data_IF_671057142616
#
_entry.id   IF_671057142616
#
_cell.length_a   1.000
_cell.length_b   1.000
_cell.length_c   1.000
_cell.angle_alpha   90.00
_cell.angle_beta   90.00
_cell.angle_gamma   90.00
#
_symmetry.space_group_name_H-M   'P 1'
#
loop_
_entity.id
_entity.type
_entity.pdbx_description
1 polymer ?
#
# COMPACT_ATOMS: atom_id res chain seq x y z
N UNK A 1 8.18 9.58 0.36
CA UNK A 1 7.88 11.14 -0.46
C UNK A 1 9.78 10.11 -0.66
N UNK A 2 10.82 9.76 -0.03
CA UNK A 2 12.21 9.31 -0.48
C UNK A 2 12.17 8.28 -1.55
N UNK A 3 11.38 6.83 -0.96
CA UNK A 3 11.17 5.43 -1.28
C UNK A 3 10.51 6.27 -3.11
N UNK A 4 9.33 6.81 -3.17
CA UNK A 4 8.92 6.89 -4.40
C UNK A 4 9.83 7.38 -5.11
N UNK A 5 10.74 8.17 -5.00
CA UNK A 5 11.78 9.05 -6.08
C UNK A 5 12.68 7.93 -6.34
N UNK A 6 13.12 7.31 -5.36
CA UNK A 6 14.06 5.93 -5.18
C UNK A 6 13.81 5.00 -6.01
N UNK A 7 12.58 4.42 -6.38
CA UNK A 7 11.85 3.77 -6.86
C UNK A 7 11.76 3.59 -8.19
N UNK A 8 10.95 5.18 -8.19
CA UNK A 8 10.40 5.19 -9.59
C UNK A 8 10.52 6.66 -10.27
N UNK A 9 11.29 7.38 -9.85
CA UNK A 9 12.15 8.21 -10.12
C UNK A 9 11.32 9.60 -9.97
N UNK A 10 10.55 9.63 -9.38
CA UNK A 10 8.99 10.89 -9.25
C UNK A 10 9.02 10.86 -7.95
N UNK A 11 8.53 12.77 -7.78
CA UNK A 11 8.36 13.49 -6.74
C UNK A 11 6.77 13.42 -7.16
N UNK A 12 6.08 12.78 -6.38
CA UNK A 12 4.69 12.41 -5.67
C UNK A 12 4.64 13.52 -4.42
N UNK A 13 3.26 14.64 -4.20
CA UNK A 13 3.12 14.68 -3.20
C UNK A 13 2.10 14.11 -2.53
N UNK A 14 1.86 13.44 -1.12
CA UNK A 14 1.34 12.48 -0.69
C UNK A 14 0.07 13.00 -0.34
N UNK A 15 -1.19 12.57 -0.46
CA UNK A 15 -2.56 12.89 -0.32
C UNK A 15 -2.72 12.02 0.97
N UNK A 16 -4.25 12.26 1.19
CA UNK A 16 -4.71 11.65 2.46
C UNK A 16 -3.99 10.31 2.95
N UNK A 17 -3.84 10.05 3.92
CA UNK A 17 -3.72 8.30 4.76
C UNK A 17 -4.70 7.73 4.45
N UNK A 18 -4.31 6.76 4.00
CA UNK A 18 -5.70 5.74 3.82
C UNK A 18 -5.45 4.92 4.49
N UNK A 19 -4.23 4.12 4.97
CA UNK A 19 -4.50 2.59 5.85
C UNK A 19 -3.15 3.23 6.56
N UNK A 20 -3.67 2.71 8.10
CA UNK A 20 -2.18 2.43 9.01
C UNK A 20 -2.51 0.97 9.30
N UNK A 21 -1.21 -0.28 8.99
CA UNK A 21 -1.54 -1.55 9.19
C UNK A 21 -0.42 -1.75 9.90
N UNK A 22 -0.76 -2.18 11.28
CA UNK A 22 0.21 -3.07 12.14
C UNK A 22 0.66 -4.30 12.11
N UNK A 23 1.77 -4.50 11.78
CA UNK A 23 2.35 -6.09 11.21
C UNK A 23 3.22 -6.64 12.98
N UNK A 24 2.48 -7.77 12.96
CA UNK A 24 3.65 -8.58 14.30
C UNK A 24 4.52 -8.87 13.36
N UNK A 25 5.71 -9.25 14.58
CA UNK A 25 7.03 -9.72 14.48
C UNK A 25 6.76 -11.22 13.95
N UNK A 26 7.66 -11.69 13.01
CA UNK A 26 7.98 -13.27 12.33
C UNK A 26 9.37 -13.23 12.69
N UNK A 27 9.50 -14.45 12.74
CA UNK A 27 11.11 -15.11 12.32
C UNK A 27 12.25 -14.38 11.44
N UNK A 28 12.86 -13.51 11.99
CA UNK A 28 13.25 -12.32 11.33
C UNK A 28 13.34 -11.47 10.69
N UNK A 29 12.24 -10.95 11.33
CA UNK A 29 11.59 -9.34 10.98
C UNK A 29 11.11 -9.02 12.13
N UNK A 30 11.14 -7.86 12.78
CA UNK A 30 10.27 -7.18 13.76
C UNK A 30 9.25 -6.72 13.36
N UNK A 31 8.19 -6.26 14.02
CA UNK A 31 6.99 -5.66 13.80
C UNK A 31 7.28 -4.49 13.21
N UNK A 32 6.40 -4.04 12.57
CA UNK A 32 6.15 -2.75 11.88
C UNK A 32 4.80 -2.22 11.58
N UNK A 33 4.86 -0.93 11.56
CA UNK A 33 3.38 0.10 10.97
C UNK A 33 3.99 0.49 9.75
N UNK A 34 3.14 -0.32 8.89
CA UNK A 34 2.79 0.34 7.65
C UNK A 34 1.83 1.70 7.25
N UNK A 35 1.69 2.27 6.55
CA UNK A 35 1.52 3.97 6.61
C UNK A 35 1.08 4.06 4.41
N UNK A 36 -0.32 3.94 4.29
CA UNK A 36 -0.40 4.37 2.90
C UNK A 36 -0.97 5.13 2.69
N UNK A 37 -0.25 6.13 1.41
CA UNK A 37 -1.22 7.16 1.37
C UNK A 37 -1.71 7.31 0.05
N UNK A 38 -2.39 8.16 -0.59
CA UNK A 38 -2.82 8.42 -1.57
C UNK A 38 -1.60 8.87 -2.46
N UNK A 39 -1.36 8.23 -3.21
CA UNK A 39 -0.53 8.83 -4.56
C UNK A 39 -1.27 9.95 -5.43
N UNK A 40 -2.75 10.27 -5.56
CA UNK A 40 -3.14 10.67 -6.76
C UNK A 40 -3.36 10.03 -8.06
N UNK A 41 -3.37 10.84 -8.87
CA UNK A 41 -3.69 10.54 -10.65
C UNK A 41 -2.32 11.50 -11.16
N UNK A 42 -1.34 10.42 -11.73
CA UNK A 42 -0.08 10.93 -12.55
C UNK A 42 -0.95 11.04 -14.26
N UNK A 43 0.05 12.17 -14.52
CA UNK A 43 -0.31 12.86 -15.72
C UNK A 43 0.36 11.97 -16.58
N UNK A 44 0.44 11.59 -17.83
CA UNK A 44 0.62 10.48 -18.77
C UNK A 44 2.44 11.30 -18.96
N UNK A 45 2.97 12.47 -18.57
CA UNK A 45 4.15 13.18 -18.83
C UNK A 45 4.74 12.58 -17.47
N UNK A 46 4.17 12.58 -16.03
CA UNK A 46 4.43 11.79 -14.97
C UNK A 46 5.19 10.16 -15.19
N UNK A 47 4.19 9.44 -15.60
CA UNK A 47 4.37 7.97 -16.31
C UNK A 47 5.48 7.68 -16.68
N UNK A 48 5.30 9.06 -18.22
CA UNK A 48 6.97 8.69 -18.73
C UNK A 48 7.66 8.54 -18.38
N UNK A 49 8.16 9.34 -17.15
CA UNK A 49 9.31 9.68 -16.72
C UNK A 49 9.49 8.22 -15.48
N UNK A 50 8.55 7.43 -15.21
CA UNK A 50 8.92 6.52 -14.48
C UNK A 50 9.72 5.75 -14.92
N UNK A 51 11.48 5.87 -13.76
CA UNK A 51 12.56 5.24 -13.77
C UNK A 51 12.91 4.32 -12.77
N UNK A 52 12.63 2.77 -13.12
CA UNK A 52 13.03 2.12 -12.13
C UNK A 52 14.82 1.64 -11.70
N UNK A 53 15.61 1.17 -10.56
CA UNK A 53 16.76 0.61 -10.20
C UNK A 53 16.28 -0.37 -10.66
N UNK A 54 17.47 -0.61 -11.81
CA UNK A 54 16.84 -2.02 -12.47
C UNK A 54 17.73 -3.36 -11.59
N UNK A 55 18.36 -2.75 -10.84
CA UNK A 55 19.03 -4.31 -9.29
C UNK A 55 18.10 -4.05 -8.48
N UNK A 56 17.41 -3.41 -8.27
CA UNK A 56 15.98 -3.90 -7.29
C UNK A 56 14.72 -4.01 -7.72
N UNK A 57 14.31 -3.57 -8.76
CA UNK A 57 13.06 -3.91 -9.99
C UNK A 57 12.81 -3.78 -10.82
N UNK A 58 12.14 -5.04 -11.38
CA UNK A 58 12.46 -5.55 -12.65
C UNK A 58 11.21 -5.03 -13.51
N UNK A 59 10.29 -3.95 -12.88
CA UNK A 59 9.02 -3.45 -13.80
C UNK A 59 7.94 -2.84 -12.91
N UNK A 60 7.46 -2.51 -13.73
CA UNK A 60 5.92 -2.12 -12.87
C UNK A 60 4.52 -2.12 -13.74
N UNK A 61 3.77 -1.93 -13.32
CA UNK A 61 2.41 -1.93 -14.29
C UNK A 61 1.32 -1.32 -13.49
N UNK A 62 0.45 -0.77 -14.19
CA UNK A 62 -0.86 -0.74 -13.54
C UNK A 62 -1.96 -2.22 -13.68
N UNK A 63 -2.50 -2.12 -12.46
CA UNK A 63 -3.55 -3.40 -12.08
C UNK A 63 -4.61 -2.78 -11.56
N UNK A 64 -5.40 -3.98 -11.80
CA UNK A 64 -6.94 -3.82 -11.49
C UNK A 64 -6.86 -4.18 -9.57
N UNK A 65 -7.49 -4.80 -8.98
CA UNK A 65 -7.74 -5.06 -7.90
C UNK A 65 -7.27 -6.49 -7.85
N UNK A 66 -8.36 -7.08 -8.96
CA UNK A 66 -7.90 -8.65 -9.42
C UNK A 66 -6.93 -8.86 -9.86
N UNK A 67 -5.51 -7.69 -10.82
CA UNK A 67 -4.59 -8.10 -10.52
C UNK A 67 -3.34 -8.08 -9.56
N UNK A 68 -3.95 -6.95 -9.18
CA UNK A 68 -3.26 -6.80 -7.47
C UNK A 68 -3.30 -7.73 -6.72
N UNK A 69 -4.82 -8.25 -6.77
CA UNK A 69 -4.92 -10.12 -5.95
C UNK A 69 -3.93 -10.69 -6.30
N UNK A 70 -3.72 -11.17 -7.78
CA UNK A 70 -2.85 -12.40 -8.12
C UNK A 70 -1.51 -12.09 -7.59
N UNK A 71 -1.16 -10.73 -8.16
CA UNK A 71 0.25 -10.61 -8.16
C UNK A 71 0.88 -10.42 -6.45
N UNK A 72 0.21 -10.06 -5.72
CA UNK A 72 0.87 -10.00 -4.30
C UNK A 72 0.40 -10.74 -3.67
N UNK A 73 1.76 -10.74 -2.69
CA UNK A 73 1.23 -11.50 -1.14
C UNK A 73 -0.12 -11.54 -0.61
N UNK A 74 -0.67 -12.51 -0.15
CA UNK A 74 -2.20 -12.62 0.74
C UNK A 74 -2.16 -11.31 1.39
N UNK A 75 -1.22 -10.88 2.59
CA UNK A 75 -1.16 -8.98 3.23
C UNK A 75 -1.10 -8.56 2.80
N UNK A 76 -0.20 -8.17 1.43
CA UNK A 76 -0.38 -7.21 0.97
C UNK A 76 -1.43 -6.64 -0.32
N UNK A 77 -2.14 -8.02 -0.55
CA UNK A 77 -3.60 -7.96 -1.15
C UNK A 77 -4.28 -7.09 -0.44
N UNK A 78 -4.70 -7.98 0.75
CA UNK A 78 -5.67 -6.90 1.63
C UNK A 78 -5.24 -5.72 1.98
N UNK A 79 -4.22 -5.10 2.36
CA UNK A 79 -3.90 -4.09 2.59
C UNK A 79 -4.11 -2.82 1.70
N UNK A 80 -3.73 -3.29 -0.17
CA UNK A 80 -4.13 -2.72 -0.70
C UNK A 80 -5.79 -2.62 -1.36
N UNK A 81 -6.12 -3.50 -0.94
CA UNK A 81 -7.94 -3.65 -0.69
C UNK A 81 -8.66 -2.97 -0.13
N UNK A 82 -8.05 -2.39 1.47
CA UNK A 82 -8.61 -1.90 2.05
C UNK A 82 -7.77 -0.20 2.16
N UNK A 83 -7.22 0.08 1.39
CA UNK A 83 -6.64 1.21 0.46
C UNK A 83 -7.54 2.08 -0.26
N UNK A 84 -8.40 0.81 -1.52
CA UNK A 84 -8.83 0.93 -2.30
C UNK A 84 -9.89 1.33 -1.75
N UNK A 85 -10.59 0.65 -1.13
CA UNK A 85 -12.14 0.64 -0.01
C UNK A 85 -11.63 2.35 0.59
N UNK A 86 -10.69 2.55 1.61
CA UNK A 86 -10.49 3.83 2.31
C UNK A 86 -10.54 5.16 1.28
N UNK A 87 -10.06 4.81 -0.22
CA UNK A 87 -9.92 5.98 -1.15
C UNK A 87 -11.33 6.13 -1.39
N UNK A 88 -11.92 5.02 -1.82
CA UNK A 88 -13.45 5.10 -2.19
C UNK A 88 -14.40 6.17 -1.27
N UNK A 89 -14.19 5.95 -0.10
CA UNK A 89 -15.10 6.18 1.11
C UNK A 89 -14.44 7.59 2.18
N UNK A 90 -13.94 8.08 1.26
CA UNK A 90 -13.27 9.47 1.83
C UNK A 90 -12.52 9.49 3.28
N UNK A 91 -12.08 8.35 3.73
CA UNK A 91 -11.95 7.43 5.04
C UNK A 91 -10.44 7.22 5.19
N UNK A 92 -10.10 6.99 6.56
CA UNK A 92 -8.60 6.08 7.05
C UNK A 92 -8.82 4.93 7.43
N UNK A 93 -8.52 4.06 7.55
CA UNK A 93 -8.50 2.64 7.84
C UNK A 93 -7.42 1.94 9.05
N UNK A 94 -7.61 1.41 9.56
CA UNK A 94 -6.76 0.76 10.70
C UNK A 94 -7.05 -0.72 10.43
N UNK A 95 -5.69 -1.21 10.32
CA UNK A 95 -5.44 -2.70 10.05
C UNK A 95 -5.06 -3.64 11.20
N UNK A 96 -4.86 -4.54 11.44
CA UNK A 96 -4.35 -5.32 12.11
C UNK A 96 -3.79 -7.04 11.43
N UNK A 97 -2.23 -6.85 11.10
CA UNK A 97 -1.99 -7.76 10.08
C UNK A 97 -2.96 -7.69 8.52
N UNK A 98 -3.12 -6.55 8.22
CA UNK A 98 -3.87 -6.90 7.20
C UNK A 98 -5.42 -7.49 6.76
N UNK A 99 -5.79 -7.57 8.21
CA UNK A 99 -7.34 -7.81 8.85
C UNK A 99 -7.96 -5.95 9.61
N UNK A 100 -9.08 -5.89 9.64
CA UNK A 100 -9.92 -5.20 10.65
C UNK A 100 -10.16 -6.39 11.40
N UNK A 101 -9.33 -6.31 12.57
CA UNK A 101 -9.63 -7.30 13.77
C UNK A 101 -10.98 -6.40 14.21
N UNK A 102 -11.99 -6.55 14.72
CA UNK A 102 -12.76 -6.04 15.40
C UNK A 102 -12.31 -7.04 17.02
N UNK A 103 -12.80 -6.27 17.50
CA UNK A 103 -12.55 -5.82 19.20
C UNK A 103 -13.13 -7.31 19.55
N UNK A 104 -12.60 -8.43 20.44
CA UNK A 104 -13.00 -9.58 21.09
C UNK A 104 -14.21 -9.53 21.18
N UNK A 105 -15.47 -10.19 20.83
CA UNK A 105 -16.33 -10.15 21.07
C UNK A 105 -16.25 -10.15 22.79
N UNK A 106 -17.24 -9.09 23.43
CA UNK A 106 -17.31 -9.17 24.82
C UNK A 106 -17.57 -10.90 25.76
N UNK A 107 -16.83 -11.36 26.12
CA UNK A 107 -17.48 -13.10 26.66
C UNK A 107 -18.51 -12.81 27.51
N UNK A 108 -19.66 -13.61 27.30
CA UNK A 108 -21.12 -13.25 27.69
C UNK A 108 -21.16 -14.04 29.03
#
# INVERSE_FOLDING_TARGET
MREVREELGLTVRPGRLLVTDWVPPRPGRTEGLMLVFDGGVLTADQVARISLPADELRGWAWCTEDEAGARLSGLLARRVAAAVRARAAGTSLYLENGSWEAAPEPAG
#
